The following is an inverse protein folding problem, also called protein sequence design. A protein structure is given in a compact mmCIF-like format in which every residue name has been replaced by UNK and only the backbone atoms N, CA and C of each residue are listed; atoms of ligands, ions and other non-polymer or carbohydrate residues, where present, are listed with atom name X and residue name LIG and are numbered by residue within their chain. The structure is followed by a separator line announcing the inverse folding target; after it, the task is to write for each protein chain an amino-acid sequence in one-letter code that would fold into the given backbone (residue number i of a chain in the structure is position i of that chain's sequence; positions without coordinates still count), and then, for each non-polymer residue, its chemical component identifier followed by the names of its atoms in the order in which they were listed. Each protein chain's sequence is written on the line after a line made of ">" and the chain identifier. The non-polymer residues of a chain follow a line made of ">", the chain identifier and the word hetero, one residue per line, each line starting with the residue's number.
data_IF_623740989188
#
_entry.id   IF_623740989188
#
_cell.length_a   1.000
_cell.length_b   1.000
_cell.length_c   1.000
_cell.angle_alpha   90.00
_cell.angle_beta   90.00
_cell.angle_gamma   90.00
#
_symmetry.space_group_name_H-M   'P 1'
#
loop_
_entity.id
_entity.type
_entity.pdbx_description
1 polymer ?
#
# COMPACT_ATOMS: atom_id res chain seq x y z
N UNK A 1 -19.06 -9.22 -19.70
CA UNK A 1 -20.23 -9.83 -19.18
C UNK A 1 -19.64 -11.30 -18.26
N UNK A 2 -18.50 -11.02 -17.41
CA UNK A 2 -17.91 -11.69 -16.24
C UNK A 2 -17.29 -11.03 -15.50
N UNK A 3 -17.29 -9.66 -15.10
CA UNK A 3 -16.05 -9.05 -14.26
C UNK A 3 -17.49 -8.50 -12.48
N UNK A 4 -18.96 -9.45 -12.60
CA UNK A 4 -19.37 -9.09 -11.58
C UNK A 4 -19.58 -10.05 -10.68
N UNK A 5 -19.39 -11.57 -11.01
CA UNK A 5 -19.36 -12.57 -10.40
C UNK A 5 -18.09 -13.43 -9.17
N UNK A 6 -16.75 -12.73 -9.67
CA UNK A 6 -16.02 -13.11 -8.93
C UNK A 6 -15.75 -11.82 -7.55
N UNK A 7 -16.27 -10.81 -7.72
CA UNK A 7 -15.84 -9.82 -6.91
C UNK A 7 -17.13 -10.39 -5.72
N UNK A 8 -17.79 -10.88 -6.31
CA UNK A 8 -18.86 -11.14 -4.59
C UNK A 8 -18.85 -12.46 -3.93
N UNK A 9 -18.09 -13.31 -4.57
CA UNK A 9 -17.47 -14.21 -3.36
C UNK A 9 -16.51 -14.13 -2.89
N UNK A 10 -15.41 -13.06 -2.55
CA UNK A 10 -14.65 -12.78 -2.18
C UNK A 10 -15.27 -11.63 -0.90
N UNK A 11 -16.28 -11.08 -0.82
CA UNK A 11 -17.20 -10.00 -0.13
C UNK A 11 -17.72 -11.14 0.79
N UNK A 12 -18.47 -12.25 0.35
CA UNK A 12 -19.21 -12.99 1.70
C UNK A 12 -18.04 -13.93 2.82
N UNK A 13 -16.69 -13.97 2.57
CA UNK A 13 -16.13 -14.44 3.42
C UNK A 13 -16.19 -13.36 4.78
N UNK A 14 -16.99 -12.96 5.43
CA UNK A 14 -17.01 -12.26 6.81
C UNK A 14 -16.50 -13.62 8.01
N UNK A 15 -15.16 -13.59 7.89
CA UNK A 15 -14.31 -13.78 9.08
C UNK A 15 -14.07 -12.25 9.70
N UNK A 16 -14.81 -12.66 11.06
CA UNK A 16 -14.70 -11.31 12.16
C UNK A 16 -13.60 -11.42 12.50
N UNK A 17 -12.47 -10.42 11.43
CA UNK A 17 -11.77 -9.08 11.89
C UNK A 17 -12.81 -8.06 12.66
N UNK A 18 -12.77 -7.36 13.95
CA UNK A 18 -12.61 -6.17 14.45
C UNK A 18 -12.05 -5.11 13.20
N UNK A 19 -12.68 -4.86 12.59
CA UNK A 19 -11.99 -3.63 11.77
C UNK A 19 -12.77 -2.29 11.73
N UNK A 20 -12.27 -1.65 11.48
CA UNK A 20 -12.75 -0.09 11.73
C UNK A 20 -14.61 0.43 11.10
N UNK A 21 -14.99 0.81 11.95
CA UNK A 21 -16.68 0.58 11.63
C UNK A 21 -16.76 1.94 10.07
N UNK A 22 -17.54 1.11 8.92
CA UNK A 22 -17.64 2.10 7.92
C UNK A 22 -17.84 3.20 7.91
N UNK A 23 -18.69 3.66 8.60
CA UNK A 23 -18.74 5.33 9.14
C UNK A 23 -17.40 6.10 9.39
N UNK A 24 -16.85 5.27 10.19
CA UNK A 24 -15.13 6.24 10.37
C UNK A 24 -14.42 6.34 9.30
N UNK A 25 -14.80 4.52 8.26
CA UNK A 25 -13.51 4.55 6.96
C UNK A 25 -14.11 5.88 6.08
N UNK A 26 -15.41 6.04 6.16
CA UNK A 26 -15.87 6.97 5.02
C UNK A 26 -15.38 8.55 5.75
N UNK A 27 -15.50 8.69 6.85
CA UNK A 27 -15.00 10.06 7.51
C UNK A 27 -13.35 10.48 7.58
N UNK A 28 -12.56 9.43 7.56
CA UNK A 28 -11.23 9.35 6.77
C UNK A 28 -10.83 9.88 5.40
N UNK A 29 -11.75 9.12 4.76
CA UNK A 29 -11.54 8.71 3.44
C UNK A 29 -11.81 10.61 2.48
N UNK A 30 -13.34 11.37 3.31
CA UNK A 30 -13.57 12.50 2.88
C UNK A 30 -12.57 13.27 3.55
N UNK A 31 -11.02 12.81 4.25
CA UNK A 31 -9.72 14.45 4.37
C UNK A 31 -9.13 14.03 3.32
N UNK A 32 -9.14 13.05 2.65
CA UNK A 32 -8.47 12.84 0.92
C UNK A 32 -9.08 13.47 -0.28
N UNK A 33 -8.41 14.28 -1.16
CA UNK A 33 -8.38 14.59 -2.37
C UNK A 33 -9.19 13.75 -3.71
N UNK A 34 -9.83 12.64 -2.78
CA UNK A 34 -10.58 11.56 -3.64
C UNK A 34 -11.64 12.64 -4.70
N UNK A 35 -11.81 11.86 -6.27
CA UNK A 35 -13.12 12.95 -7.15
C UNK A 35 -14.05 12.05 -7.00
N UNK A 36 -15.34 12.36 -7.07
CA UNK A 36 -16.64 11.63 -7.30
C UNK A 36 -16.98 11.06 -5.77
N UNK A 37 -18.35 10.51 -6.01
CA UNK A 37 -18.97 9.90 -5.19
C UNK A 37 -18.49 8.45 -4.16
N UNK A 38 -18.36 8.71 -3.20
CA UNK A 38 -18.28 6.73 -2.80
C UNK A 38 -19.35 6.07 -2.81
N UNK A 39 -19.35 5.24 -3.58
CA UNK A 39 -20.39 4.23 -3.90
C UNK A 39 -20.03 2.67 -3.20
N UNK A 40 -18.78 2.59 -2.48
CA UNK A 40 -18.50 1.11 -1.82
C UNK A 40 -17.14 1.30 -0.99
N UNK A 41 -17.08 0.52 0.30
CA UNK A 41 -15.61 0.29 0.65
C UNK A 41 -16.36 -1.04 1.25
N UNK A 42 -14.77 -1.41 1.77
CA UNK A 42 -14.88 -2.88 2.51
C UNK A 42 -12.87 -2.84 2.29
N UNK A 43 -12.91 -4.05 3.30
CA UNK A 43 -10.99 -4.38 3.59
C UNK A 43 -11.07 -5.47 2.14
N UNK A 44 -9.10 -5.25 1.99
CA UNK A 44 -9.10 -5.61 0.86
C UNK A 44 -7.38 -6.13 1.09
N UNK A 45 -7.38 -7.39 0.81
CA UNK A 45 -6.14 -8.06 1.28
C UNK A 45 -6.08 -9.07 2.44
N UNK A 46 -4.82 -9.85 2.08
CA UNK A 46 -4.58 -10.54 3.16
C UNK A 46 -3.33 -10.20 4.08
N UNK A 47 -3.04 -8.69 3.74
CA UNK A 47 -1.54 -8.14 4.70
C UNK A 47 -2.04 -8.64 6.51
N UNK A 48 -1.15 -8.77 7.20
CA UNK A 48 -1.11 -8.87 8.48
C UNK A 48 -0.88 -7.91 9.49
N UNK A 49 0.19 -6.97 8.56
CA UNK A 49 0.43 -5.57 9.04
C UNK A 49 -0.16 -4.56 9.70
N UNK A 50 -0.61 -3.90 8.40
CA UNK A 50 -1.64 -2.99 8.11
C UNK A 50 -3.36 -3.08 7.71
N UNK A 51 -3.97 -2.20 8.31
CA UNK A 51 -5.76 -2.59 8.05
C UNK A 51 -6.07 -1.79 6.45
N UNK A 52 -6.43 -2.70 5.37
CA UNK A 52 -6.66 -2.05 4.31
C UNK A 52 -7.83 -2.00 3.80
N UNK A 53 -8.04 -1.33 3.23
CA UNK A 53 -9.45 -1.01 2.49
C UNK A 53 -9.75 -0.50 0.90
N UNK A 54 -10.36 -1.02 0.28
CA UNK A 54 -10.62 -0.49 -0.96
C UNK A 54 -11.75 0.59 -0.89
N UNK A 55 -11.92 1.28 -1.41
CA UNK A 55 -13.52 1.96 -1.47
C UNK A 55 -13.58 2.47 -3.38
N UNK A 56 -14.41 2.35 -3.74
CA UNK A 56 -14.84 2.57 -5.14
C UNK A 56 -15.40 4.20 -5.42
N UNK A 57 -15.17 5.05 -5.96
CA UNK A 57 -15.76 6.29 -6.23
C UNK A 57 -16.29 6.45 -7.87
N UNK A 58 -17.52 6.72 -7.67
CA UNK A 58 -18.02 7.05 -9.02
C UNK A 58 -17.85 8.32 -9.75
N UNK A 59 -17.15 8.55 -10.93
CA UNK A 59 -16.69 9.90 -11.57
C UNK A 59 -18.08 10.06 -12.44
N UNK A 60 -18.99 10.63 -12.22
CA UNK A 60 -19.85 11.03 -13.00
C UNK A 60 -20.38 10.25 -13.82
N UNK A 61 -20.76 10.29 -15.41
CA UNK A 61 -20.89 9.24 -16.51
C UNK A 61 -19.58 8.46 -17.00
N UNK A 62 -18.15 9.08 -16.48
CA UNK A 62 -17.32 8.62 -16.87
C UNK A 62 -16.52 6.77 -16.23
N UNK A 63 -17.53 6.39 -15.12
CA UNK A 63 -17.04 5.20 -14.66
C UNK A 63 -16.61 5.39 -13.16
N UNK A 64 -15.83 4.25 -12.43
CA UNK A 64 -15.46 4.70 -11.60
C UNK A 64 -13.96 4.19 -11.12
N UNK A 65 -13.50 4.48 -10.30
CA UNK A 65 -12.47 4.34 -9.91
C UNK A 65 -11.83 3.77 -8.44
N UNK A 66 -10.91 3.22 -8.26
CA UNK A 66 -10.79 2.29 -7.13
C UNK A 66 -9.84 2.59 -6.56
N UNK A 67 -9.53 3.15 -5.10
CA UNK A 67 -8.45 3.60 -4.52
C UNK A 67 -8.24 2.82 -3.15
N UNK A 68 -6.71 2.57 -2.38
CA UNK A 68 -6.96 2.18 -1.43
C UNK A 68 -6.78 3.13 -0.29
N UNK A 69 -7.34 3.26 0.78
CA UNK A 69 -7.13 3.80 2.13
C UNK A 69 -6.61 2.39 3.31
N UNK A 70 -5.66 3.54 3.86
CA UNK A 70 -4.68 2.10 4.51
C UNK A 70 -4.25 2.82 5.93
N UNK A 71 -4.45 2.45 7.16
CA UNK A 71 -3.74 2.73 8.07
C UNK A 71 -2.69 1.95 8.49
N UNK A 72 -2.04 2.84 8.65
CA UNK A 72 -0.31 2.66 8.99
C UNK A 72 -0.38 1.63 10.46
N UNK A 73 0.30 0.13 10.57
CA UNK A 73 0.54 0.35 12.15
C UNK A 73 1.82 0.70 12.53
N UNK A 74 1.52 1.70 13.50
CA UNK A 74 2.25 2.39 14.33
C UNK A 74 3.32 1.88 15.30
N UNK A 75 2.91 0.46 15.56
CA UNK A 75 3.84 -0.83 16.46
C UNK A 75 4.94 -1.22 16.04
N UNK A 76 4.79 -1.18 14.37
CA UNK A 76 5.87 -1.46 13.33
C UNK A 76 6.53 -0.23 13.07
N UNK A 77 5.58 0.72 12.49
CA UNK A 77 6.14 1.82 11.85
C UNK A 77 6.25 2.61 13.07
N UNK A 78 6.99 3.16 14.12
CA UNK A 78 6.59 4.06 15.26
C UNK A 78 6.34 5.39 14.76
N UNK A 79 7.51 5.78 13.41
CA UNK A 79 7.44 7.04 12.77
C UNK A 79 6.97 7.30 11.39
N UNK A 80 5.55 7.35 11.37
CA UNK A 80 5.31 7.04 10.37
C UNK A 80 5.19 8.46 8.81
N UNK A 81 6.02 9.34 9.87
CA UNK A 81 6.01 10.78 8.70
C UNK A 81 7.62 10.31 8.02
N UNK A 82 8.63 9.86 8.60
CA UNK A 82 9.96 9.08 7.91
C UNK A 82 9.44 8.21 7.12
N UNK A 83 8.49 7.34 7.00
CA UNK A 83 7.92 6.00 6.42
C UNK A 83 7.40 6.44 5.02
N UNK A 84 6.64 7.69 5.62
CA UNK A 84 5.38 8.74 4.67
C UNK A 84 6.82 9.32 3.46
N UNK A 85 7.96 9.90 4.24
CA UNK A 85 9.06 10.82 3.44
C UNK A 85 9.69 9.78 2.60
N UNK A 86 9.91 8.82 3.26
CA UNK A 86 10.67 7.63 2.15
C UNK A 86 9.59 7.13 0.95
N UNK A 87 8.34 6.67 1.14
CA UNK A 87 7.56 6.41 -0.12
C UNK A 87 7.36 7.67 -0.84
N UNK A 88 7.22 8.79 -0.63
CA UNK A 88 6.92 10.05 -1.71
C UNK A 88 8.29 9.93 -2.45
N UNK A 89 9.13 10.41 -1.78
CA UNK A 89 10.74 10.47 -2.17
C UNK A 89 11.16 9.64 -3.39
N UNK A 90 11.07 8.22 -2.84
CA UNK A 90 11.35 7.06 -3.60
C UNK A 90 10.09 6.94 -4.78
N UNK A 91 9.20 7.30 -4.69
CA UNK A 91 7.71 7.34 -6.03
C UNK A 91 8.02 8.63 -6.92
N UNK A 92 8.40 9.39 -6.09
CA UNK A 92 8.81 10.63 -6.96
C UNK A 92 9.93 10.30 -7.94
N UNK A 93 10.94 9.79 -7.03
CA UNK A 93 11.50 9.78 -8.13
C UNK A 93 11.45 8.50 -9.15
N UNK A 94 11.03 7.64 -9.24
CA UNK A 94 10.29 6.41 -9.88
C UNK A 94 9.43 6.62 -10.83
N UNK A 95 8.38 7.69 -10.67
CA UNK A 95 7.38 8.34 -11.78
C UNK A 95 8.27 9.64 -12.89
N UNK A 96 9.16 10.12 -12.23
CA UNK A 96 10.25 10.65 -13.49
C UNK A 96 11.16 9.73 -14.34
N UNK A 97 11.63 9.01 -13.79
CA UNK A 97 12.34 7.57 -14.47
C UNK A 97 11.24 6.47 -15.13
N UNK A 98 10.16 6.26 -15.04
CA UNK A 98 9.31 5.66 -15.81
C UNK A 98 9.22 6.75 -17.06
N UNK A 99 8.50 7.88 -16.86
CA UNK A 99 8.14 9.18 -17.99
C UNK A 99 9.30 9.08 -18.77
N UNK A 100 10.90 9.49 -18.50
CA UNK A 100 12.08 9.37 -19.24
C UNK A 100 12.00 7.88 -20.02
N UNK A 101 11.95 7.05 -19.82
CA UNK A 101 11.63 5.63 -20.67
C UNK A 101 10.30 5.66 -21.34
N UNK A 102 9.85 6.78 -21.13
CA UNK A 102 8.01 6.49 -21.94
C UNK A 102 6.97 5.38 -21.72
N UNK A 103 7.49 5.11 -20.31
CA UNK A 103 6.50 4.37 -19.53
C UNK A 103 5.37 4.85 -19.26
N UNK A 104 4.11 4.42 -18.19
CA UNK A 104 2.71 4.70 -17.51
C UNK A 104 3.59 4.92 -16.03
N UNK A 105 3.30 5.92 -15.41
CA UNK A 105 3.19 6.00 -13.95
C UNK A 105 2.35 5.93 -13.39
N UNK A 106 1.38 6.24 -13.94
CA UNK A 106 -0.05 5.50 -13.20
C UNK A 106 0.05 4.09 -12.94
N UNK A 107 0.54 3.01 -13.88
CA UNK A 107 0.07 1.75 -13.84
C UNK A 107 1.76 1.24 -13.27
N UNK A 108 2.94 1.87 -13.20
CA UNK A 108 4.08 1.03 -13.11
C UNK A 108 4.74 1.98 -11.59
N UNK A 109 3.65 2.52 -11.34
CA UNK A 109 4.42 2.99 -9.82
C UNK A 109 3.42 3.58 -8.91
N UNK A 110 3.58 3.49 -7.86
CA UNK A 110 2.32 3.47 -6.84
C UNK A 110 2.14 5.24 -6.75
N UNK A 111 1.05 5.34 -6.84
CA UNK A 111 0.58 7.02 -7.39
C UNK A 111 -0.21 7.37 -5.65
N UNK A 112 0.62 7.67 -4.85
CA UNK A 112 0.04 8.22 -3.85
C UNK A 112 -1.64 9.83 -3.77
N UNK A 113 -2.58 9.50 -3.11
CA UNK A 113 -3.40 10.41 -2.99
C UNK A 113 -3.25 11.66 -1.70
N UNK A 114 -3.02 12.25 -1.90
CA UNK A 114 -2.99 13.41 -0.62
C UNK A 114 -4.27 13.82 0.08
N UNK A 115 -4.43 14.34 0.89
CA UNK A 115 -4.78 14.94 1.87
C UNK A 115 -5.35 16.28 1.20
N UNK A 116 -6.97 16.55 1.69
CA UNK A 116 -6.95 17.82 1.04
C UNK A 116 -6.73 19.02 1.11
N UNK A 117 -5.74 19.16 2.15
CA UNK A 117 -4.86 20.24 2.64
C UNK A 117 -3.09 19.51 2.16
N UNK A 118 -3.43 19.12 1.29
CA UNK A 118 -1.72 18.64 0.65
C UNK A 118 -0.66 17.19 1.14
N UNK A 119 -1.08 17.39 2.65
CA UNK A 119 -0.22 16.47 3.07
C UNK A 119 -0.30 14.66 2.58
N UNK A 120 0.95 14.00 2.26
CA UNK A 120 1.00 12.84 2.04
C UNK A 120 0.27 11.64 2.98
N UNK A 121 0.08 12.09 3.87
CA UNK A 121 -0.70 11.26 4.94
C UNK A 121 -1.67 12.00 6.14
N UNK A 122 -2.46 11.42 6.67
CA UNK A 122 -3.83 11.73 7.74
C UNK A 122 -3.10 11.63 8.90
N UNK A 123 -3.10 12.14 9.73
CA UNK A 123 -3.33 11.52 11.88
C UNK A 123 -4.78 12.14 12.01
N UNK A 124 -5.14 10.79 12.33
CA UNK A 124 -6.92 11.47 12.59
C UNK A 124 -6.55 11.85 14.16
N UNK A 125 -7.92 11.74 14.92
CA UNK A 125 -7.94 12.56 15.97
C UNK A 125 -7.59 11.34 17.38
N UNK A 126 -7.49 10.37 16.77
CA UNK A 126 -7.00 9.21 18.00
C UNK A 126 -5.74 9.40 17.17
N UNK A 127 -4.97 9.77 16.45
CA UNK A 127 -3.68 9.59 16.78
C UNK A 127 -2.93 8.54 15.35
N UNK A 128 -3.95 7.93 15.09
CA UNK A 128 -4.01 6.90 13.70
C UNK A 128 -3.65 7.46 12.37
N UNK A 129 -2.41 6.55 11.62
CA UNK A 129 -2.04 6.98 10.85
C UNK A 129 -2.45 6.48 9.55
N UNK A 130 -2.92 7.39 8.52
CA UNK A 130 -3.56 6.90 7.16
C UNK A 130 -2.82 7.22 5.93
N UNK A 131 -2.65 6.60 4.93
CA UNK A 131 -2.03 7.22 3.71
C UNK A 131 -3.99 6.36 2.32
N UNK A 132 -3.32 7.23 1.64
CA UNK A 132 -4.21 6.72 0.35
C UNK A 132 -3.55 6.83 -0.71
N UNK A 133 -3.82 5.83 -1.64
CA UNK A 133 -2.79 6.13 -3.04
C UNK A 133 -4.10 4.73 -4.41
N UNK A 134 -4.08 5.17 -5.32
CA UNK A 134 -4.94 4.96 -6.19
C UNK A 134 -4.34 2.89 -6.70
N UNK A 135 -5.39 2.23 -6.48
CA UNK A 135 -5.70 0.98 -7.07
C UNK A 135 -4.85 0.70 -8.39
N UNK A 136 -4.44 -0.13 -8.62
CA UNK A 136 -3.65 -0.56 -9.88
C UNK A 136 -4.97 -1.92 -10.09
N UNK A 137 -5.52 -1.49 -11.70
CA UNK A 137 -6.37 -2.68 -12.08
C UNK A 137 -5.66 -3.42 -13.03
N UNK A 138 -6.43 -4.76 -13.41
CA UNK A 138 -6.06 -5.55 -14.33
C UNK A 138 -4.67 -6.35 -13.88
N UNK A 139 -4.09 -6.39 -12.61
CA UNK A 139 -3.52 -7.16 -12.09
C UNK A 139 -3.34 -8.35 -10.74
N UNK A 140 -3.22 -9.67 -11.36
CA UNK A 140 -3.66 -11.02 -10.55
C UNK A 140 -2.06 -11.01 -9.44
N UNK A 141 -2.40 -11.40 -8.41
CA UNK A 141 -2.20 -11.44 -7.20
C UNK A 141 -1.97 -12.83 -6.52
N UNK A 142 -0.67 -13.56 -6.87
CA UNK A 142 -0.64 -14.89 -6.27
C UNK A 142 -0.01 -15.02 -4.89
N UNK A 143 -0.59 -15.76 -3.66
CA UNK A 143 -0.73 -15.98 -2.42
C UNK A 143 0.88 -17.04 -2.78
N UNK A 144 1.00 -17.92 -3.72
CA UNK A 144 2.21 -18.75 -4.05
C UNK A 144 2.78 -18.72 -4.95
N UNK A 145 3.46 -18.69 -5.57
CA UNK A 145 4.61 -18.83 -6.94
C UNK A 145 4.53 -20.47 -6.78
N UNK A 146 4.04 -21.28 -8.10
CA UNK A 146 3.16 -22.20 -8.60
C UNK A 146 4.56 -22.73 -9.49
N UNK A 147 4.64 -21.73 -10.31
CA UNK A 147 5.62 -21.82 -11.75
C UNK A 147 6.94 -21.28 -11.38
N UNK A 148 8.29 -21.84 -11.87
CA UNK A 148 9.93 -21.27 -11.76
C UNK A 148 9.75 -19.78 -12.51
N UNK A 149 9.24 -19.54 -13.72
CA UNK A 149 8.38 -18.65 -14.45
C UNK A 149 8.21 -16.93 -13.29
N UNK A 150 7.31 -17.51 -12.77
CA UNK A 150 6.87 -17.13 -11.62
C UNK A 150 7.90 -15.97 -10.68
N UNK A 151 8.79 -16.99 -10.28
CA UNK A 151 10.44 -16.37 -9.42
C UNK A 151 11.17 -15.72 -10.36
N UNK A 152 11.51 -16.56 -11.25
CA UNK A 152 12.41 -15.35 -12.81
C UNK A 152 11.60 -14.09 -12.42
N UNK A 153 10.36 -13.93 -13.28
CA UNK A 153 9.58 -12.70 -13.31
C UNK A 153 9.56 -11.70 -11.92
N UNK A 154 9.44 -12.03 -11.10
CA UNK A 154 9.94 -11.50 -9.76
C UNK A 154 11.15 -11.15 -9.35
N UNK A 155 12.07 -11.82 -10.13
CA UNK A 155 13.61 -11.31 -9.92
C UNK A 155 14.03 -9.92 -10.77
N UNK A 156 13.35 -10.07 -12.18
CA UNK A 156 13.36 -9.20 -13.39
C UNK A 156 12.65 -8.08 -12.48
N UNK A 157 11.78 -8.01 -12.05
CA UNK A 157 10.78 -6.57 -11.46
C UNK A 157 11.83 -6.30 -9.99
N UNK A 158 12.18 -6.77 -9.40
CA UNK A 158 13.19 -6.40 -8.42
C UNK A 158 14.54 -5.87 -8.68
N UNK A 159 14.95 -6.39 -9.80
CA UNK A 159 16.53 -6.11 -10.31
C UNK A 159 15.96 -4.65 -11.51
N UNK A 160 15.07 -4.68 -11.64
CA UNK A 160 14.53 -3.37 -12.70
C UNK A 160 14.19 -2.25 -11.92
N UNK A 161 13.69 -2.65 -10.60
CA UNK A 161 13.82 -1.94 -9.49
C UNK A 161 14.69 -0.91 -8.59
N UNK A 162 15.55 -1.99 -8.27
CA UNK A 162 17.41 -1.48 -8.18
C UNK A 162 17.85 -0.44 -8.77
N UNK A 163 18.11 -0.78 -10.74
CA UNK A 163 18.27 -0.06 -11.34
C UNK A 163 18.08 0.76 -11.69
N UNK A 164 16.57 1.74 -11.14
CA UNK A 164 16.05 2.25 -11.32
C UNK A 164 16.21 3.43 -10.01
N UNK A 165 16.67 3.21 -9.03
CA UNK A 165 16.46 3.70 -7.88
C UNK A 165 18.32 3.60 -7.58
N UNK A 166 19.36 3.62 -8.38
CA UNK A 166 20.53 3.06 -8.72
C UNK A 166 21.45 4.59 -8.27
N UNK A 167 20.64 5.77 -9.27
CA UNK A 167 20.54 6.97 -8.71
C UNK A 167 20.09 7.94 -8.00
N UNK A 168 19.51 6.99 -6.82
CA UNK A 168 18.63 7.60 -5.65
C UNK A 168 19.51 8.23 -4.50
N UNK A 169 19.23 9.60 -3.96
CA UNK A 169 19.96 9.59 -2.62
C UNK A 169 19.74 9.03 -1.93
N UNK A 170 20.54 7.96 -1.62
CA UNK A 170 20.06 6.86 -0.52
C UNK A 170 20.10 7.28 1.01
N UNK A 171 21.13 8.30 1.44
CA UNK A 171 21.44 9.01 2.31
C UNK A 171 20.22 10.09 2.77
N UNK A 172 18.86 9.83 1.72
CA UNK A 172 17.70 10.67 2.75
C UNK A 172 16.96 9.83 3.06
N UNK A 173 16.99 8.46 2.76
CA UNK A 173 16.35 7.69 3.49
C UNK A 173 16.50 6.90 5.10
N UNK A 174 15.26 7.11 5.82
CA UNK A 174 14.63 6.87 7.09
C UNK A 174 14.98 5.27 7.51
N UNK A 175 15.49 4.98 8.32
CA UNK A 175 15.67 3.88 8.94
C UNK A 175 14.29 3.50 9.56
N UNK A 176 13.32 2.70 8.77
CA UNK A 176 11.40 2.86 9.24
C UNK A 176 11.11 1.83 10.46
N UNK A 177 12.15 0.69 10.04
CA UNK A 177 12.05 -0.81 10.85
C UNK A 177 13.44 -0.36 11.85
N UNK A 178 13.72 -0.30 12.57
CA UNK A 178 14.99 -0.89 13.48
C UNK A 178 15.37 -1.81 13.04
N UNK A 179 17.03 -1.83 12.79
CA UNK A 179 17.82 -2.82 12.32
C UNK A 179 17.20 -4.39 11.75
N UNK A 180 16.32 -4.15 10.55
CA UNK A 180 15.82 -5.20 10.25
C UNK A 180 15.87 -6.18 9.39
N UNK A 181 17.69 -5.47 8.66
CA UNK A 181 18.50 -6.29 8.01
C UNK A 181 19.49 -7.40 8.91
N UNK A 182 19.52 -6.65 10.15
CA UNK A 182 20.16 -7.08 10.97
C UNK A 182 20.19 -8.78 11.52
N UNK A 183 20.55 -9.23 10.68
CA UNK A 183 20.90 -11.13 10.66
C UNK A 183 21.10 -11.32 11.83
N UNK A 184 22.26 -11.09 12.34
CA UNK A 184 22.75 -11.66 13.86
C UNK A 184 21.64 -10.68 14.76
N UNK A 185 20.65 -10.05 14.61
CA UNK A 185 20.23 -9.73 15.89
C UNK A 185 18.49 -10.30 15.89
N UNK A 186 18.58 -10.62 14.62
CA UNK A 186 17.59 -11.64 14.38
C UNK A 186 17.73 -12.76 14.90
N UNK A 187 18.71 -13.34 14.43
CA UNK A 187 18.35 -14.23 15.26
C UNK A 187 18.93 -14.68 16.59
N UNK A 188 19.07 -13.93 16.99
CA UNK A 188 19.28 -13.65 18.60
C UNK A 188 18.11 -13.86 19.17
N UNK A 189 17.07 -13.01 18.50
CA UNK A 189 15.61 -12.66 19.19
C UNK A 189 15.32 -14.00 18.81
N UNK A 190 15.26 -14.86 17.61
CA UNK A 190 14.77 -16.07 17.86
C UNK A 190 14.83 -17.11 18.88
N UNK A 191 16.19 -17.30 19.44
CA UNK A 191 17.18 -18.15 20.30
C UNK A 191 16.18 -17.52 21.52
N UNK A 192 16.05 -16.16 21.74
CA UNK A 192 15.32 -16.18 22.94
C UNK A 192 14.08 -16.12 23.13
N UNK A 193 13.64 -16.29 22.05
CA UNK A 193 12.18 -16.87 21.66
C UNK A 193 11.96 -18.49 22.29
N UNK A 194 12.63 -19.23 21.95
CA UNK A 194 12.80 -20.60 21.69
C UNK A 194 12.72 -20.64 23.28
N UNK A 195 13.63 -20.06 23.91
CA UNK A 195 13.81 -20.03 25.48
C UNK A 195 13.22 -19.70 26.55
N UNK A 196 11.59 -19.22 26.17
CA UNK A 196 10.91 -19.01 26.44
C UNK A 196 9.54 -19.50 26.43
N UNK A 197 9.43 -20.51 25.33
CA UNK A 197 8.53 -21.21 25.03
C UNK A 197 8.96 -22.43 25.92
#
# INVERSE_FOLDING_TARGET
>A
FSDGMLFTAVWEREGKMAGTPKEEIKRIADQFAFTGELVSCGPCGSGHINETYMLRYRIGEMGSIKVILQKINREIFQKPEELMENIAGVTGHLKKKVLQKGGDPEREVLNLIPTKDGKAFLTDENGECWRAYIFITDAVSYDLAEKPEDFYESAVAFGKFQEMLADYPAETLHETIKDFHDTKKRFQTLKNAIEKD
#
